data_IF_959373918321
#
_entry.id   IF_959373918321
#
_cell.length_a   1.000
_cell.length_b   1.000
_cell.length_c   1.000
_cell.angle_alpha   90.00
_cell.angle_beta   90.00
_cell.angle_gamma   90.00
#
_symmetry.space_group_name_H-M   'P 1'
#
loop_
_entity.id
_entity.type
_entity.pdbx_description
1 polymer ?
#
# COMPACT_ATOMS: atom_id res chain seq x y z
N UNK A 1 24.87 2.62 -9.78
CA UNK A 1 23.76 1.81 -9.09
C UNK A 1 22.28 1.98 -10.01
N UNK A 2 21.86 0.47 -9.67
CA UNK A 2 20.78 0.05 -10.93
C UNK A 2 19.72 1.31 -10.39
N UNK A 3 18.64 1.39 -11.27
CA UNK A 3 17.40 2.42 -11.21
C UNK A 3 16.50 2.48 -9.69
N UNK A 4 16.33 1.21 -9.61
CA UNK A 4 15.93 0.64 -8.50
C UNK A 4 15.58 0.58 -7.36
N UNK A 5 17.57 0.67 -7.09
CA UNK A 5 17.57 0.77 -5.71
C UNK A 5 18.17 2.47 -5.17
N UNK A 6 18.20 3.56 -6.28
CA UNK A 6 18.19 4.86 -6.12
C UNK A 6 16.64 5.60 -5.81
N UNK A 7 15.39 4.43 -6.61
CA UNK A 7 14.49 5.26 -6.19
C UNK A 7 13.87 4.57 -4.92
N UNK A 8 14.32 3.27 -4.36
CA UNK A 8 14.13 3.04 -3.01
C UNK A 8 14.75 4.19 -1.70
N UNK A 9 15.92 4.56 -2.33
CA UNK A 9 16.50 5.02 -1.40
C UNK A 9 16.23 6.72 -0.99
N UNK A 10 15.62 7.32 -2.02
CA UNK A 10 14.61 8.00 -2.43
C UNK A 10 13.29 8.30 -1.39
N UNK A 11 12.74 7.40 -2.01
CA UNK A 11 11.85 6.81 -0.90
C UNK A 11 11.79 6.83 0.63
N UNK A 12 12.94 6.39 0.81
CA UNK A 12 13.29 5.79 2.74
C UNK A 12 13.34 7.50 2.92
N UNK A 13 14.19 8.41 2.16
CA UNK A 13 14.47 9.33 2.43
C UNK A 13 13.05 11.11 2.61
N UNK A 14 12.18 10.29 1.69
CA UNK A 14 11.00 10.90 1.74
C UNK A 14 10.17 10.12 3.09
N UNK A 15 10.44 9.34 3.30
CA UNK A 15 10.10 8.96 4.87
C UNK A 15 9.00 7.84 4.75
N UNK A 16 9.06 6.95 3.84
CA UNK A 16 8.45 5.52 3.67
C UNK A 16 9.52 4.46 4.22
N UNK A 17 9.27 3.76 5.27
CA UNK A 17 10.32 2.92 6.36
C UNK A 17 10.39 1.50 5.69
N UNK A 18 9.40 1.35 4.44
CA UNK A 18 9.23 -0.44 3.81
C UNK A 18 9.10 0.31 2.45
N UNK A 19 10.43 -0.55 1.54
CA UNK A 19 10.25 -0.22 0.34
C UNK A 19 10.41 -1.34 -0.41
N UNK A 20 9.42 -1.55 -1.71
CA UNK A 20 9.41 -3.34 -2.16
C UNK A 20 9.07 -2.77 -3.60
N UNK A 21 9.51 -3.89 -4.47
CA UNK A 21 8.72 -3.98 -5.99
C UNK A 21 8.50 -5.24 -6.47
N UNK A 22 7.27 -5.04 -7.14
CA UNK A 22 6.80 -6.40 -7.47
C UNK A 22 6.92 -6.40 -9.26
N UNK A 23 6.31 -7.19 -9.66
CA UNK A 23 6.31 -6.88 -11.43
C UNK A 23 4.07 -6.68 -11.24
N UNK A 24 4.55 -5.97 -12.01
CA UNK A 24 2.61 -5.46 -12.41
C UNK A 24 2.00 -6.52 -12.83
N UNK A 25 1.89 -7.35 -12.22
CA UNK A 25 0.81 -8.51 -12.77
C UNK A 25 -0.62 -8.94 -12.15
N UNK A 26 -1.45 -9.97 -12.11
CA UNK A 26 -2.53 -10.24 -12.20
C UNK A 26 -2.23 -10.92 -10.07
N UNK A 27 -2.33 -10.31 -9.02
CA UNK A 27 -2.71 -10.61 -7.48
C UNK A 27 -2.82 -12.49 -7.53
N UNK A 28 -1.55 -12.58 -6.54
CA UNK A 28 -1.74 -13.94 -6.30
C UNK A 28 -3.19 -14.83 -5.83
N UNK A 29 -3.56 -13.93 -5.00
CA UNK A 29 -5.02 -14.30 -4.35
C UNK A 29 -6.11 -13.81 -5.56
N UNK A 30 -6.09 -12.98 -6.40
CA UNK A 30 -7.19 -12.72 -7.12
C UNK A 30 -8.35 -13.89 -7.35
N UNK A 31 -7.75 -15.19 -7.88
CA UNK A 31 -8.92 -16.30 -7.81
C UNK A 31 -9.72 -16.33 -5.99
N UNK A 32 -9.02 -16.38 -4.99
CA UNK A 32 -9.58 -16.32 -4.18
C UNK A 32 -10.37 -15.05 -3.65
N UNK A 33 -9.49 -13.89 -3.85
CA UNK A 33 -10.72 -12.46 -3.79
C UNK A 33 -12.14 -12.80 -4.20
N UNK A 34 -12.17 -13.21 -5.76
CA UNK A 34 -13.37 -13.55 -6.52
C UNK A 34 -14.56 -14.27 -6.02
N UNK A 35 -13.97 -15.56 -5.29
CA UNK A 35 -14.77 -16.62 -4.23
C UNK A 35 -15.26 -15.85 -3.02
N UNK A 36 -14.31 -14.83 -2.48
CA UNK A 36 -14.53 -14.54 -0.90
C UNK A 36 -15.68 -13.51 -1.61
N UNK A 37 -16.03 -12.33 -2.81
CA UNK A 37 -16.78 -11.62 -3.24
C UNK A 37 -18.19 -12.53 -3.68
N UNK A 38 -18.21 -13.60 -4.04
CA UNK A 38 -19.42 -14.49 -4.62
C UNK A 38 -19.92 -14.74 -3.75
N UNK A 39 -19.09 -15.23 -2.13
CA UNK A 39 -19.82 -15.66 -0.76
C UNK A 39 -20.93 -14.87 -0.38
N UNK A 40 -20.85 -13.46 -0.66
CA UNK A 40 -21.21 -12.49 -0.03
C UNK A 40 -20.44 -12.29 1.63
N UNK A 41 -18.94 -12.34 1.46
CA UNK A 41 -18.18 -12.24 2.54
C UNK A 41 -17.56 -10.64 2.78
N UNK A 42 -18.03 -9.85 1.93
CA UNK A 42 -17.90 -8.11 1.86
C UNK A 42 -18.98 -7.22 2.61
N UNK A 43 -19.85 -8.40 2.97
CA UNK A 43 -21.06 -7.87 3.87
C UNK A 43 -21.19 -6.16 3.06
N UNK A 44 -21.34 -4.88 3.75
CA UNK A 44 -21.98 -4.02 3.44
C UNK A 44 -20.45 -3.18 2.45
N UNK A 45 -19.47 -3.85 2.24
CA UNK A 45 -18.21 -2.75 1.59
C UNK A 45 -18.38 -3.42 0.10
N UNK A 46 -19.23 -2.64 -0.42
CA UNK A 46 -19.85 -2.65 -1.80
C UNK A 46 -18.67 -2.04 -2.97
N UNK A 47 -18.07 -1.29 -2.11
CA UNK A 47 -16.49 -0.57 -2.75
C UNK A 47 -15.93 -1.69 -3.44
N UNK A 48 -15.96 -2.71 -2.75
CA UNK A 48 -14.24 -3.83 -2.96
C UNK A 48 -15.08 -4.68 -3.91
N UNK A 49 -16.91 -4.65 -4.30
CA UNK A 49 -17.30 -5.33 -5.49
C UNK A 49 -16.75 -4.33 -7.31
N UNK A 50 -16.28 -2.93 -6.91
CA UNK A 50 -16.13 -2.26 -7.91
C UNK A 50 -15.01 -2.21 -9.10
N UNK A 51 -14.83 -2.17 -9.64
CA UNK A 51 -13.81 -2.58 -10.94
C UNK A 51 -12.64 -3.35 -11.02
N UNK A 52 -13.33 -4.53 -11.01
CA UNK A 52 -12.87 -6.02 -10.43
C UNK A 52 -11.50 -5.91 -11.60
N UNK A 53 -11.69 -5.64 -12.81
CA UNK A 53 -11.13 -5.50 -14.35
C UNK A 53 -9.67 -5.14 -13.55
N UNK A 54 -9.64 -3.55 -13.37
CA UNK A 54 -8.74 -2.85 -12.30
C UNK A 54 -7.61 -3.49 -11.39
N UNK A 55 -8.82 -4.38 -10.57
CA UNK A 55 -7.94 -5.06 -9.30
C UNK A 55 -7.33 -6.20 -10.10
N UNK A 56 -7.52 -6.92 -11.37
CA UNK A 56 -7.29 -8.15 -12.01
C UNK A 56 -5.58 -7.68 -12.62
N UNK A 57 -5.87 -6.74 -13.34
CA UNK A 57 -5.04 -6.15 -14.21
C UNK A 57 -4.14 -4.93 -14.20
N UNK A 58 -3.04 -4.72 -13.40
CA UNK A 58 -2.68 -2.86 -13.22
C UNK A 58 -2.44 -2.44 -14.67
N UNK A 59 -2.89 -3.28 -15.83
CA UNK A 59 -2.50 -2.07 -17.36
C UNK A 59 -3.62 -1.68 -17.57
N UNK A 60 -4.70 -2.30 -17.09
CA UNK A 60 -6.37 -1.07 -17.05
C UNK A 60 -6.13 0.09 -16.22
N UNK A 61 -4.85 -0.29 -15.49
CA UNK A 61 -4.54 1.73 -14.52
C UNK A 61 -3.49 2.38 -15.37
N UNK A 62 -2.25 1.51 -15.50
CA UNK A 62 -1.21 2.51 -16.34
C UNK A 62 -0.97 1.33 -17.58
N UNK A 63 -1.26 1.94 -18.64
CA UNK A 63 -0.76 1.04 -19.97
C UNK A 63 0.76 1.25 -20.26
N UNK A 64 0.97 -0.67 -20.61
CA UNK A 64 1.85 -1.53 -20.27
C UNK A 64 3.12 -0.91 -18.72
N UNK A 65 2.00 -1.59 -17.86
CA UNK A 65 2.38 -1.42 -16.60
C UNK A 65 3.83 -3.16 -16.12
N UNK A 66 4.98 -2.50 -15.85
CA UNK A 66 5.92 -3.66 -16.05
C UNK A 66 6.06 -3.60 -14.13
N UNK A 67 5.76 -2.52 -13.22
CA UNK A 67 6.40 -3.02 -11.39
C UNK A 67 4.88 -2.05 -10.88
N UNK A 68 5.10 -2.63 -9.87
CA UNK A 68 4.09 -1.97 -8.88
C UNK A 68 5.75 -1.79 -7.38
N UNK A 69 5.66 -0.50 -7.16
CA UNK A 69 6.61 0.09 -6.00
C UNK A 69 5.50 0.11 -4.66
N UNK A 70 5.75 -0.65 -3.64
CA UNK A 70 5.14 -0.79 -2.66
C UNK A 70 5.68 -0.43 -1.31
N UNK A 71 5.05 0.63 -0.70
CA UNK A 71 5.37 1.32 0.23
C UNK A 71 5.17 0.95 0.93
N UNK A 72 5.44 1.30 2.85
CA UNK A 72 4.81 0.88 4.12
C UNK A 72 5.78 2.61 4.55
N UNK A 73 4.72 3.01 5.49
CA UNK A 73 5.01 4.05 5.92
C UNK A 73 4.17 3.32 8.41
N UNK A 74 5.31 3.81 8.95
CA UNK A 74 4.78 3.20 10.43
C UNK A 74 4.09 4.33 10.79
N UNK A 75 3.16 3.75 11.54
CA UNK A 75 2.14 4.65 12.23
C UNK A 75 1.98 4.69 13.56
N UNK A 76 2.81 3.58 14.55
CA UNK A 76 2.70 3.83 15.47
C UNK A 76 3.19 4.75 16.19
N UNK A 77 2.51 5.47 17.51
CA UNK A 77 2.87 6.59 17.96
C UNK A 77 4.27 6.77 19.06
N UNK A 78 4.67 7.38 19.13
CA UNK A 78 6.01 7.52 19.74
C UNK A 78 5.67 7.50 21.02
N UNK A 79 4.70 7.90 21.78
CA UNK A 79 3.85 7.83 22.87
C UNK A 79 3.25 7.38 23.32
N UNK A 80 3.19 6.96 24.63
CA UNK A 80 1.89 5.49 25.18
C UNK A 80 0.99 6.71 25.12
N UNK A 81 0.30 6.00 25.45
CA UNK A 81 -1.82 6.58 25.84
C UNK A 81 -1.01 6.90 27.44
N UNK A 82 -1.46 8.11 27.58
CA UNK A 82 -1.22 7.88 29.49
C UNK A 82 -3.02 7.90 29.59
N UNK A 83 -2.98 6.52 30.63
CA UNK A 83 -4.50 6.53 31.26
C UNK A 83 -4.56 7.07 32.46
N UNK A 84 -5.33 8.09 32.68
CA UNK A 84 -5.46 8.68 33.82
C UNK A 84 -6.38 8.07 35.02
N UNK A 85 -6.45 6.39 34.84
CA UNK A 85 -7.61 5.56 35.12
C UNK A 85 -9.35 6.01 35.37
N UNK A 86 -10.03 7.27 34.41
CA UNK A 86 -10.77 7.27 33.79
C UNK A 86 -11.40 6.57 32.61
N UNK A 87 -12.59 5.93 32.73
CA UNK A 87 -13.13 5.15 31.57
C UNK A 87 -13.14 6.14 30.32
N UNK A 88 -12.70 6.44 29.18
CA UNK A 88 -12.45 6.57 27.96
C UNK A 88 -12.63 5.78 26.67
N UNK A 89 -13.26 6.14 25.85
CA UNK A 89 -13.13 5.50 24.63
C UNK A 89 -12.49 5.82 23.75
N UNK A 90 -11.61 4.31 23.24
CA UNK A 90 -10.23 4.44 22.16
C UNK A 90 -10.42 4.51 20.78
N UNK A 91 -9.58 5.10 20.07
CA UNK A 91 -9.64 5.03 18.48
C UNK A 91 -9.05 4.12 17.64
N UNK A 92 -8.90 3.29 17.14
CA UNK A 92 -7.38 2.71 16.68
C UNK A 92 -6.30 3.34 16.47
N UNK A 93 -5.01 2.88 16.28
CA UNK A 93 -3.97 3.35 16.27
C UNK A 93 -3.49 3.99 14.78
N UNK A 94 -4.22 3.73 13.88
CA UNK A 94 -4.18 4.07 12.32
C UNK A 94 -5.09 5.39 12.24
N UNK A 95 -6.10 5.59 13.14
CA UNK A 95 -7.06 6.80 13.08
C UNK A 95 -6.55 7.93 14.18
N UNK A 96 -5.23 8.05 14.34
CA UNK A 96 -5.11 8.92 15.59
C UNK A 96 -3.95 9.83 14.44
N UNK A 97 -3.84 11.41 14.53
CA UNK A 97 -3.26 12.38 13.91
C UNK A 97 -4.57 12.53 12.55
N UNK A 98 -3.21 13.04 11.52
CA UNK A 98 -4.17 14.00 10.59
C UNK A 98 -4.41 12.23 9.47
N UNK A 99 -5.31 12.53 8.68
CA UNK A 99 -5.71 11.44 7.65
C UNK A 99 -4.02 11.11 6.67
N UNK A 100 -4.12 9.76 6.92
CA UNK A 100 -3.00 9.08 6.71
C UNK A 100 -3.54 9.47 5.04
N UNK A 101 -4.37 9.10 4.37
CA UNK A 101 -4.36 9.43 3.06
C UNK A 101 -3.81 10.38 2.02
N UNK A 102 -4.22 11.78 2.91
CA UNK A 102 -3.37 13.33 1.93
C UNK A 102 -2.17 13.15 2.37
N UNK A 103 -1.49 12.79 3.58
CA UNK A 103 0.03 12.74 4.33
C UNK A 103 1.02 11.58 3.13
N UNK A 104 0.29 10.56 3.26
CA UNK A 104 1.06 9.48 2.00
C UNK A 104 0.68 9.87 0.62
N UNK A 105 -0.32 10.65 -0.04
CA UNK A 105 -0.57 10.54 -1.52
C UNK A 105 0.36 11.71 -1.73
N UNK A 106 0.66 12.92 -0.87
CA UNK A 106 1.69 13.79 -1.19
C UNK A 106 2.99 13.12 -1.30
N UNK A 107 3.55 12.33 -0.50
CA UNK A 107 4.65 11.97 -0.84
C UNK A 107 5.07 10.69 -1.69
N UNK A 108 3.63 10.55 -2.22
CA UNK A 108 3.77 9.71 -3.41
C UNK A 108 3.66 10.09 -5.09
N UNK A 109 3.00 11.53 -4.86
CA UNK A 109 2.94 12.58 -6.39
C UNK A 109 4.65 13.30 -5.91
N UNK A 110 5.04 13.22 -4.97
CA UNK A 110 6.47 13.56 -4.88
C UNK A 110 7.81 12.57 -5.02
N UNK A 111 7.35 11.37 -4.69
CA UNK A 111 8.63 10.29 -5.03
C UNK A 111 8.11 9.67 -6.58
N UNK A 112 7.09 10.05 -7.27
CA UNK A 112 7.13 10.11 -8.64
C UNK A 112 7.60 10.64 -9.90
N UNK A 113 7.13 12.14 -9.19
CA UNK A 113 8.39 13.46 -9.42
C UNK A 113 9.66 12.90 -9.55
N UNK A 114 10.14 12.51 -8.73
CA UNK A 114 11.87 12.16 -8.72
C UNK A 114 11.99 10.82 -9.69
N UNK A 115 11.10 9.83 -9.79
CA UNK A 115 11.23 8.44 -10.26
C UNK A 115 11.36 9.42 -11.78
N UNK A 116 10.52 10.73 -11.98
CA UNK A 116 10.74 11.28 -13.76
C UNK A 116 11.47 12.01 -13.82
N UNK A 117 13.00 12.32 -12.93
CA UNK A 117 13.58 12.92 -12.99
C UNK A 117 14.89 12.44 -13.31
N UNK A 118 15.15 11.11 -12.95
CA UNK A 118 15.65 9.85 -13.27
C UNK A 118 15.74 9.29 -14.11
N UNK A 119 14.10 8.99 -14.88
CA UNK A 119 13.47 7.96 -15.98
C UNK A 119 12.43 8.94 -16.35
N UNK A 120 12.80 9.76 -17.40
CA UNK A 120 11.59 10.83 -17.73
C UNK A 120 10.42 10.11 -18.76
N UNK A 121 10.49 8.59 -19.48
CA UNK A 121 9.35 7.67 -19.86
C UNK A 121 8.66 7.39 -18.71
N UNK A 122 9.05 7.29 -17.68
CA UNK A 122 8.66 6.86 -16.49
C UNK A 122 6.94 7.46 -16.64
N UNK A 123 6.38 6.77 -16.43
CA UNK A 123 4.29 7.32 -16.30
C UNK A 123 3.47 6.30 -15.10
N UNK A 124 3.37 6.66 -14.47
CA UNK A 124 2.54 6.23 -13.15
C UNK A 124 1.12 6.72 -12.40
N UNK A 125 0.74 5.45 -11.80
CA UNK A 125 -0.68 6.07 -10.71
C UNK A 125 -0.28 5.49 -9.45
N UNK A 126 -0.46 6.53 -8.36
CA UNK A 126 -0.19 6.50 -7.09
C UNK A 126 -1.95 6.08 -6.45
N UNK A 127 -1.47 5.60 -5.25
CA UNK A 127 -2.64 4.56 -5.02
C UNK A 127 -2.11 4.67 -3.38
N UNK A 128 -3.59 4.73 -2.25
CA UNK A 128 -3.41 4.96 -0.72
C UNK A 128 -4.66 4.03 -0.05
N UNK A 129 -5.03 3.02 -0.18
CA UNK A 129 -6.27 2.51 0.65
C UNK A 129 -7.59 2.45 -0.38
N UNK A 130 -8.02 3.82 -1.03
CA UNK A 130 -8.91 3.85 -2.07
C UNK A 130 -8.75 3.10 -3.19
N UNK A 131 -7.93 2.56 -3.82
CA UNK A 131 -7.82 2.22 -5.43
C UNK A 131 -8.16 1.00 -5.83
N UNK A 132 -8.10 0.62 -6.69
CA UNK A 132 -8.47 -0.48 -7.36
C UNK A 132 -6.88 -1.52 -7.04
N UNK A 133 -6.63 -1.64 -5.80
CA UNK A 133 -5.30 -2.14 -6.01
C UNK A 133 -5.33 -3.65 -4.98
N UNK A 134 -4.81 -4.94 -4.64
CA UNK A 134 -5.21 -5.33 -3.51
C UNK A 134 -3.55 -5.45 -2.87
N UNK A 135 -3.62 -4.15 -2.38
CA UNK A 135 -2.07 -3.77 -1.55
C UNK A 135 -1.60 -5.14 -1.18
N UNK A 136 -2.45 -5.40 -0.05
CA UNK A 136 -1.45 -6.53 0.95
C UNK A 136 -0.89 -7.77 0.05
N UNK A 137 -1.65 -8.17 -1.33
CA UNK A 137 -1.19 -8.80 -2.03
C UNK A 137 0.02 -8.93 -2.92
N UNK A 138 0.03 -7.52 -3.36
CA UNK A 138 1.25 -7.16 -4.13
C UNK A 138 2.12 -6.60 -3.03
N UNK A 139 1.85 -6.43 -2.12
CA UNK A 139 3.07 -5.59 -1.14
C UNK A 139 3.92 -7.12 -0.71
N UNK A 140 2.91 -8.96 -0.22
CA UNK A 140 3.51 -9.35 0.10
C UNK A 140 4.61 -9.98 -0.90
N UNK A 141 4.18 -9.71 -2.36
CA UNK A 141 4.73 -10.10 -3.23
C UNK A 141 5.81 -9.16 -3.59
N UNK A 142 6.40 -7.92 -3.05
CA UNK A 142 7.39 -7.30 -3.40
C UNK A 142 7.78 -7.19 -2.02
N UNK A 143 7.65 -8.34 -0.88
CA UNK A 143 8.71 -8.91 -0.03
C UNK A 143 8.39 -7.82 1.27
N UNK A 144 7.30 -6.99 1.68
CA UNK A 144 7.27 -6.01 2.68
C UNK A 144 6.44 -7.03 3.28
N UNK A 145 6.15 -8.02 3.51
CA UNK A 145 5.83 -9.40 4.73
C UNK A 145 4.76 -10.08 4.21
N UNK A 146 4.56 -10.88 4.82
CA UNK A 146 3.39 -12.13 4.64
C UNK A 146 1.90 -11.54 5.57
N UNK A 147 0.74 -12.26 5.04
CA UNK A 147 -0.66 -12.52 6.01
C UNK A 147 -0.29 -12.92 6.77
N UNK A 148 -0.45 -12.38 8.02
CA UNK A 148 -1.14 -13.04 9.58
C UNK A 148 -2.86 -13.89 9.03
N UNK A 149 -2.52 -14.60 9.83
CA UNK A 149 -4.50 -15.35 10.44
C UNK A 149 -4.86 -14.56 10.61
N UNK A 150 -4.98 -13.11 11.24
CA UNK A 150 -5.57 -12.07 11.19
C UNK A 150 -6.38 -11.07 10.05
N UNK A 151 -5.19 -11.91 9.31
CA UNK A 151 -5.80 -11.44 7.43
C UNK A 151 -4.46 -9.61 7.47
N UNK A 152 -3.94 -9.39 8.48
CA UNK A 152 -3.19 -7.90 7.67
C UNK A 152 -1.61 -8.60 7.58
N UNK A 153 -1.41 -7.34 6.93
CA UNK A 153 0.13 -8.23 6.58
C UNK A 153 1.29 -7.69 7.86
N UNK A 154 1.63 -8.69 7.98
CA UNK A 154 3.21 -8.82 9.09
C UNK A 154 4.32 -8.95 8.45
N UNK A 155 5.28 -7.65 9.09
CA UNK A 155 6.93 -7.17 8.77
C UNK A 155 7.51 -7.63 9.64
N UNK A 156 8.85 -8.36 8.92
CA UNK A 156 9.32 -9.61 10.40
C UNK A 156 10.53 -8.15 11.74
N UNK A 157 10.63 -7.28 11.07
CA UNK A 157 10.64 -6.06 12.72
C UNK A 157 9.96 -4.85 12.61
N UNK A 158 8.70 -4.72 11.90
CA UNK A 158 7.80 -3.72 12.40
C UNK A 158 6.72 -3.90 12.69
N UNK A 159 6.16 -5.32 12.98
CA UNK A 159 4.77 -5.27 13.31
C UNK A 159 4.27 -5.77 12.17
N UNK A 160 2.56 -5.44 12.27
CA UNK A 160 1.66 -4.83 11.32
C UNK A 160 1.42 -3.57 11.38
N UNK A 161 1.87 -2.67 12.10
CA UNK A 161 1.78 -1.20 12.09
C UNK A 161 2.19 -0.67 11.17
N UNK A 162 2.08 -0.47 10.20
CA UNK A 162 1.91 0.20 8.72
C UNK A 162 1.01 0.62 7.79
N UNK A 163 0.77 1.53 7.06
CA UNK A 163 -0.02 1.86 6.20
C UNK A 163 0.75 1.39 4.94
N UNK A 164 0.28 0.80 4.06
CA UNK A 164 0.51 0.88 2.61
C UNK A 164 0.17 1.70 1.20
N UNK A 165 1.01 1.48 0.74
CA UNK A 165 0.74 2.88 -0.34
C UNK A 165 1.70 1.80 -1.72
N UNK A 166 0.87 2.79 -2.95
CA UNK A 166 1.45 2.14 -4.02
C UNK A 166 1.81 2.76 -5.44
N UNK A 167 2.80 2.71 -5.88
CA UNK A 167 3.08 3.57 -7.42
C UNK A 167 2.78 2.44 -8.30
N UNK A 168 2.16 2.30 -9.08
CA UNK A 168 1.66 0.99 -10.67
C UNK A 168 3.28 1.86 -11.63
N UNK A 169 3.80 1.43 -12.23
CA UNK A 169 4.55 2.20 -12.89
C UNK A 169 5.09 1.28 -14.42
N UNK A 170 4.55 2.31 -15.48
CA UNK A 170 5.23 1.09 -16.57
C UNK A 170 6.85 1.12 -16.77
#
# INVERSE_FOLDING_TARGET
MILTEKVKEIARCIGFDLVGVAPAQTPEHWGFYQQWLASGYAGEMGYLGRNLERRADPCEIVPNAKSVLCLGMNYLPKTRDVVDGAPRGMFAKYALGDDYHDLIKARLFDLLAEIQKLEPLADGRVYVDTGPVLERDVAARAGLGWFGKHTGLIHKRKGSWFFLAEIILN
#
